data_IF_143258661146
#
_entry.id   IF_143258661146
#
_cell.length_a   1.000
_cell.length_b   1.000
_cell.length_c   1.000
_cell.angle_alpha   90.00
_cell.angle_beta   90.00
_cell.angle_gamma   90.00
#
_symmetry.space_group_name_H-M   'P 1'
#
loop_
_entity.id
_entity.type
_entity.pdbx_description
1 polymer ?
#
# COMPACT_ATOMS: atom_id res chain seq x y z
N UNK A 1 15.61 10.92 -6.89
CA UNK A 1 15.17 9.85 -6.08
C UNK A 1 14.55 10.08 -5.18
N UNK A 2 12.84 9.28 -5.90
CA UNK A 2 11.82 10.07 -4.97
C UNK A 2 11.65 8.58 -3.61
N UNK A 3 11.79 9.03 -2.84
CA UNK A 3 11.38 8.29 -1.16
C UNK A 3 10.09 9.23 -0.79
N UNK A 4 9.12 8.33 -0.39
CA UNK A 4 8.21 8.83 0.34
C UNK A 4 8.04 7.88 1.48
N UNK A 5 8.00 8.43 2.30
CA UNK A 5 7.84 7.67 3.86
C UNK A 5 6.79 8.65 4.66
N UNK A 6 5.59 7.88 4.79
CA UNK A 6 4.60 8.34 6.06
C UNK A 6 4.40 7.03 6.99
N UNK A 7 3.79 7.89 8.31
CA UNK A 7 2.79 6.85 9.29
C UNK A 7 1.81 7.02 9.33
N UNK A 8 0.99 6.20 8.81
CA UNK A 8 -0.72 5.77 8.44
C UNK A 8 -1.24 4.71 9.23
N UNK A 9 -2.23 5.08 10.71
CA UNK A 9 -2.88 4.63 11.46
C UNK A 9 -1.85 3.21 12.39
N UNK A 10 -0.52 4.23 12.57
CA UNK A 10 0.29 2.95 13.24
C UNK A 10 1.39 2.43 12.51
N UNK A 11 0.82 1.74 11.42
CA UNK A 11 1.60 1.46 10.22
C UNK A 11 2.63 2.42 9.33
N UNK A 12 3.91 1.91 9.24
CA UNK A 12 4.66 2.96 8.46
C UNK A 12 4.78 2.25 7.19
N UNK A 13 4.33 3.48 6.27
CA UNK A 13 4.26 3.38 4.40
C UNK A 13 5.35 3.90 4.05
N UNK A 14 6.54 2.97 3.22
CA UNK A 14 7.67 3.35 2.86
C UNK A 14 7.42 3.22 0.89
N UNK A 15 7.60 4.26 0.45
CA UNK A 15 7.31 4.08 -1.23
C UNK A 15 9.12 4.25 -1.27
N UNK A 16 9.96 3.44 -2.17
CA UNK A 16 10.90 3.73 -2.61
C UNK A 16 10.93 3.51 -4.37
N UNK A 17 11.48 4.83 -4.86
CA UNK A 17 11.33 4.73 -6.40
C UNK A 17 10.27 5.12 -7.10
N UNK A 18 8.83 4.99 -6.22
CA UNK A 18 7.64 5.06 -6.92
C UNK A 18 7.21 3.71 -7.29
N UNK A 19 7.99 3.12 -7.16
CA UNK A 19 7.89 1.42 -7.41
C UNK A 19 7.72 0.33 -6.29
N UNK A 20 8.09 0.52 -5.55
CA UNK A 20 8.98 -0.17 -4.41
C UNK A 20 7.80 0.12 -3.20
N UNK A 21 6.84 -0.71 -2.93
CA UNK A 21 5.97 -0.17 -2.30
C UNK A 21 5.99 -1.03 -0.69
N UNK A 22 6.36 -0.56 0.46
CA UNK A 22 6.71 -1.52 1.64
C UNK A 22 5.69 -1.03 3.07
N UNK A 23 4.89 -1.87 3.49
CA UNK A 23 4.03 -1.48 5.00
C UNK A 23 4.73 -2.07 5.65
N UNK A 24 4.80 -1.68 6.87
CA UNK A 24 5.90 -1.49 8.38
C UNK A 24 6.89 -2.44 8.08
N UNK A 25 7.62 -2.54 6.95
CA UNK A 25 8.74 -3.13 6.58
C UNK A 25 8.50 -4.46 5.87
N UNK A 26 7.05 -4.94 5.58
CA UNK A 26 7.10 -6.02 4.43
C UNK A 26 7.20 -5.45 3.34
N UNK A 27 7.40 -6.01 2.14
CA UNK A 27 6.95 -5.90 0.48
C UNK A 27 5.42 -5.60 0.20
N UNK A 28 4.86 -4.92 -0.07
CA UNK A 28 3.68 -5.04 -0.77
C UNK A 28 3.54 -5.41 -2.33
N UNK A 29 3.44 -6.61 -2.85
CA UNK A 29 2.89 -6.84 -4.26
C UNK A 29 2.21 -6.39 -4.46
N UNK A 30 1.83 -5.56 -5.49
CA UNK A 30 0.65 -5.02 -6.88
C UNK A 30 0.92 -5.44 -8.22
N UNK A 31 -0.21 -4.87 -8.75
CA UNK A 31 -0.79 -4.66 -10.39
C UNK A 31 -0.71 -3.88 -10.61
N UNK A 32 -0.27 -3.01 -11.53
CA UNK A 32 -0.66 -1.96 -12.09
C UNK A 32 -1.59 -2.13 -13.79
N UNK A 33 -2.75 -2.14 -13.54
CA UNK A 33 -3.80 -2.16 -14.52
C UNK A 33 -3.18 -0.67 -15.40
N UNK A 34 -2.35 -0.92 -16.35
CA UNK A 34 -2.33 0.30 -17.27
C UNK A 34 -3.28 1.12 -18.27
N UNK A 35 -4.11 -0.16 -18.88
CA UNK A 35 -4.74 0.35 -19.53
C UNK A 35 -5.88 1.27 -18.34
N UNK A 36 -6.64 1.08 -17.32
CA UNK A 36 -7.25 1.63 -16.26
C UNK A 36 -6.46 2.52 -15.83
N UNK A 37 -5.52 3.08 -15.58
CA UNK A 37 -4.41 3.66 -15.21
C UNK A 37 -4.29 3.09 -12.93
N UNK A 38 -4.88 2.04 -12.85
CA UNK A 38 -5.25 1.60 -11.84
C UNK A 38 -4.58 0.64 -10.78
N UNK A 39 -4.45 0.52 -9.57
CA UNK A 39 -3.68 -0.50 -8.78
C UNK A 39 -4.60 -1.44 -8.15
N UNK A 40 -4.08 -2.47 -8.33
CA UNK A 40 -4.62 -3.57 -7.24
C UNK A 40 -3.39 -4.32 -6.50
N UNK A 41 -3.76 -4.71 -5.58
CA UNK A 41 -2.79 -5.57 -5.03
C UNK A 41 -3.49 -6.82 -4.02
N UNK A 42 -2.86 -8.13 -4.12
CA UNK A 42 -3.58 -9.35 -3.88
C UNK A 42 -4.11 -9.31 -2.27
N UNK A 43 -3.52 -8.42 -1.60
CA UNK A 43 -4.14 -7.88 -0.43
C UNK A 43 -5.80 -7.54 -0.44
N UNK A 44 -5.95 -7.07 -1.39
CA UNK A 44 -7.20 -6.14 -2.02
C UNK A 44 -7.64 -6.83 -3.09
N UNK A 45 -7.96 -7.39 -3.27
CA UNK A 45 -7.92 -7.99 -4.94
C UNK A 45 -9.34 -7.22 -5.67
N UNK A 46 -10.53 -6.99 -5.15
CA UNK A 46 -11.72 -6.35 -5.46
C UNK A 46 -11.94 -4.66 -5.48
N UNK A 47 -10.66 -4.26 -5.47
CA UNK A 47 -10.96 -2.97 -4.77
C UNK A 47 -9.54 -2.18 -5.87
N UNK A 48 -9.42 -1.56 -6.55
CA UNK A 48 -9.34 -1.02 -7.61
C UNK A 48 -8.25 0.75 -7.05
N UNK A 49 -7.49 1.70 -7.11
CA UNK A 49 -6.61 2.59 -6.24
C UNK A 49 -6.37 3.21 -8.37
N UNK A 50 -6.63 4.84 -7.57
CA UNK A 50 -5.98 5.60 -8.62
C UNK A 50 -4.21 6.10 -8.41
N UNK A 51 -3.60 5.37 -7.13
CA UNK A 51 -2.72 5.72 -6.67
C UNK A 51 -2.12 4.48 -5.44
N UNK A 52 -0.73 4.50 -5.57
CA UNK A 52 -0.15 3.47 -4.92
C UNK A 52 -0.40 3.96 -3.55
N UNK A 53 0.03 5.25 -3.06
CA UNK A 53 -0.36 5.79 -1.83
C UNK A 53 -1.82 5.34 -1.01
N UNK A 54 -2.63 5.30 -2.18
CA UNK A 54 -4.07 5.24 -1.47
C UNK A 54 -4.06 3.90 -1.38
N UNK A 55 -3.75 3.26 -2.31
CA UNK A 55 -3.67 1.84 -2.35
C UNK A 55 -3.20 1.26 -0.66
N UNK A 56 -1.96 2.17 -0.49
CA UNK A 56 -0.98 1.28 0.87
C UNK A 56 -1.60 2.28 2.18
N UNK A 57 -2.84 3.12 1.98
CA UNK A 57 -3.55 3.32 3.39
C UNK A 57 -4.44 2.44 3.79
N UNK A 58 -5.02 1.74 2.56
CA UNK A 58 -5.96 0.90 2.03
C UNK A 58 -5.25 -0.35 2.52
N UNK A 59 -4.38 -0.68 2.83
CA UNK A 59 -3.59 -2.01 2.79
C UNK A 59 -3.62 -1.85 4.45
N UNK A 60 -3.27 -0.86 4.66
CA UNK A 60 -2.76 -0.57 6.14
C UNK A 60 -4.01 -0.44 7.05
N UNK A 61 -5.26 0.28 6.37
CA UNK A 61 -6.51 0.17 7.11
C UNK A 61 -7.37 -1.07 7.62
N UNK A 62 -7.25 -1.88 6.25
CA UNK A 62 -7.91 -3.05 6.02
C UNK A 62 -7.57 -4.37 6.17
N UNK A 63 -6.40 -4.73 6.13
CA UNK A 63 -6.01 -5.87 6.41
C UNK A 63 -5.28 -5.77 7.88
N UNK A 64 -5.67 -6.69 8.97
CA UNK A 64 -5.46 -6.93 10.27
C UNK A 64 -4.19 -7.38 10.74
N UNK A 65 -3.16 -7.43 9.38
CA UNK A 65 -1.98 -8.29 10.09
C UNK A 65 -0.91 -6.90 9.73
N UNK A 66 -1.49 -6.09 9.31
CA UNK A 66 -0.92 -3.97 9.29
C UNK A 66 -1.72 -3.43 10.49
N UNK A 67 -2.43 -3.33 10.15
CA UNK A 67 -3.07 -2.42 11.43
C UNK A 67 -3.20 -3.23 13.58
N UNK A 68 -2.49 -2.23 13.55
CA UNK A 68 -2.09 -2.44 15.15
C UNK A 68 -3.56 -2.19 16.14
N UNK A 69 -3.85 -2.88 15.33
CA UNK A 69 -5.69 -3.01 16.26
C UNK A 69 -5.46 -3.64 17.16
N UNK A 70 -5.09 -3.36 18.66
CA UNK A 70 -4.87 -3.96 19.98
C UNK A 70 -5.91 -5.04 20.30
N UNK A 71 -4.86 -6.16 20.51
CA UNK A 71 -5.35 -7.02 21.02
C UNK A 71 -6.22 -6.75 22.39
#
# INVERSE_FOLDING_TARGET
>A
MSHHQETFEGCTIEIKDDIDLTINGKVIDYEQDTAKKKFSSKYLPYTQYDSLLEMARAIARHTVEFSKAKE
#
